data_IF_850703718824
#
_entry.id   IF_850703718824
#
_cell.length_a   1.000
_cell.length_b   1.000
_cell.length_c   1.000
_cell.angle_alpha   90.00
_cell.angle_beta   90.00
_cell.angle_gamma   90.00
#
_symmetry.space_group_name_H-M   'P 1'
#
loop_
_entity.id
_entity.type
_entity.pdbx_description
1 polymer ?
#
# COMPACT_ATOMS: atom_id res chain seq x y z
N UNK A 1 13.16 -56.69 -6.17
CA UNK A 1 12.33 -55.72 -7.07
C UNK A 1 12.07 -54.30 -6.55
N UNK A 2 11.17 -54.00 -5.26
CA UNK A 2 11.04 -53.01 -4.60
C UNK A 2 12.05 -51.66 -4.85
N UNK A 3 12.94 -52.06 -4.62
CA UNK A 3 14.32 -50.63 -4.56
C UNK A 3 13.89 -50.16 -6.08
N UNK A 4 13.98 -50.77 -7.55
CA UNK A 4 14.00 -50.76 -8.59
C UNK A 4 12.65 -49.68 -9.06
N UNK A 5 11.11 -50.27 -8.29
CA UNK A 5 10.24 -49.33 -8.25
C UNK A 5 10.22 -47.69 -7.82
N UNK A 6 10.72 -47.83 -6.39
CA UNK A 6 11.02 -46.71 -6.34
C UNK A 6 12.19 -45.55 -6.65
N UNK A 7 13.14 -46.28 -7.06
CA UNK A 7 13.89 -45.63 -8.53
C UNK A 7 13.23 -44.78 -9.09
N UNK A 8 12.45 -45.97 -9.84
CA UNK A 8 12.04 -45.47 -11.28
C UNK A 8 10.63 -44.30 -10.71
N UNK A 9 9.95 -44.19 -9.75
CA UNK A 9 8.93 -43.51 -9.18
C UNK A 9 9.89 -41.72 -8.73
N UNK A 10 10.82 -41.80 -8.36
CA UNK A 10 11.77 -40.75 -8.27
C UNK A 10 12.17 -40.07 -9.54
N UNK A 11 12.55 -40.75 -10.27
CA UNK A 11 13.42 -40.52 -11.51
C UNK A 11 11.66 -39.83 -12.49
N UNK A 12 10.76 -40.43 -12.26
CA UNK A 12 9.39 -40.14 -13.00
C UNK A 12 9.58 -39.04 -12.44
N UNK A 13 9.14 -38.73 -10.82
CA UNK A 13 8.46 -37.46 -10.48
C UNK A 13 10.05 -36.27 -10.73
N UNK A 14 11.08 -36.74 -10.79
CA UNK A 14 12.30 -35.61 -10.99
C UNK A 14 11.72 -35.16 -12.66
N UNK A 15 11.54 -36.20 -13.42
CA UNK A 15 11.15 -35.81 -15.16
C UNK A 15 9.97 -34.21 -14.87
N UNK A 16 8.89 -34.89 -14.41
CA UNK A 16 7.60 -34.29 -14.55
C UNK A 16 7.97 -32.84 -13.79
N UNK A 17 8.88 -32.26 -12.39
CA UNK A 17 8.97 -31.12 -12.15
C UNK A 17 9.95 -30.40 -13.51
N UNK A 18 10.76 -30.74 -14.01
CA UNK A 18 12.24 -30.25 -15.40
C UNK A 18 10.99 -29.78 -16.33
N UNK A 19 10.36 -29.91 -16.95
CA UNK A 19 9.55 -29.50 -17.79
C UNK A 19 8.76 -28.47 -17.82
N UNK A 20 8.52 -28.12 -16.72
CA UNK A 20 7.92 -26.48 -15.72
C UNK A 20 8.62 -25.35 -16.72
N UNK A 21 9.96 -25.54 -16.78
CA UNK A 21 10.12 -23.84 -16.79
C UNK A 21 9.72 -23.51 -18.04
N UNK A 22 8.67 -22.71 -18.29
CA UNK A 22 8.62 -21.61 -19.44
C UNK A 22 9.38 -20.76 -19.16
N UNK A 23 9.59 -20.36 -20.70
CA UNK A 23 10.32 -18.94 -20.89
C UNK A 23 9.61 -18.04 -20.01
N UNK A 24 9.90 -16.69 -19.23
CA UNK A 24 9.36 -15.94 -18.52
C UNK A 24 8.45 -15.09 -19.89
N UNK A 25 7.22 -14.53 -19.88
CA UNK A 25 6.72 -14.38 -20.67
C UNK A 25 7.32 -12.99 -20.87
N UNK A 26 7.68 -12.39 -22.17
CA UNK A 26 8.36 -11.56 -22.31
C UNK A 26 7.10 -10.06 -22.15
N UNK A 27 7.48 -8.61 -21.40
CA UNK A 27 6.11 -7.56 -20.91
C UNK A 27 6.54 -6.80 -22.59
N UNK A 28 5.23 -6.41 -22.99
CA UNK A 28 5.04 -5.92 -24.08
C UNK A 28 5.84 -5.08 -23.34
N UNK A 29 6.72 -3.72 -24.57
CA UNK A 29 6.88 -2.34 -23.80
C UNK A 29 5.99 -1.56 -23.73
N UNK A 30 6.27 -0.58 -22.70
CA UNK A 30 5.17 0.63 -22.38
C UNK A 30 5.34 1.41 -23.54
N UNK A 31 4.24 1.66 -24.23
CA UNK A 31 4.33 3.22 -24.58
C UNK A 31 4.53 4.08 -23.95
N UNK A 32 5.28 5.36 -24.68
CA UNK A 32 5.39 6.26 -23.42
C UNK A 32 4.29 7.06 -23.42
N UNK A 33 4.10 7.28 -22.23
CA UNK A 33 3.42 8.38 -21.70
C UNK A 33 3.41 9.66 -22.04
N UNK A 34 3.48 10.40 -22.47
CA UNK A 34 2.86 11.85 -23.19
C UNK A 34 2.56 12.59 -22.29
N UNK A 35 3.28 13.28 -20.98
CA UNK A 35 2.82 14.66 -20.23
C UNK A 35 2.59 15.76 -20.87
N UNK A 36 1.82 16.41 -21.08
CA UNK A 36 1.77 17.70 -21.50
C UNK A 36 1.95 18.25 -19.97
N UNK A 37 2.58 19.36 -19.75
CA UNK A 37 2.58 20.30 -18.56
C UNK A 37 1.85 21.56 -19.02
N UNK A 38 0.12 21.78 -18.59
CA UNK A 38 -0.21 22.71 -18.42
C UNK A 38 0.30 24.40 -17.56
N UNK A 39 0.83 25.07 -17.80
CA UNK A 39 1.20 26.05 -16.82
C UNK A 39 -0.06 26.83 -17.00
N UNK A 40 -0.40 27.03 -15.49
CA UNK A 40 -1.50 28.09 -15.01
C UNK A 40 -1.00 29.63 -15.40
N UNK A 41 -2.13 30.07 -15.87
CA UNK A 41 -1.80 31.73 -15.89
C UNK A 41 -1.10 32.44 -14.82
N UNK A 42 -0.62 33.08 -15.13
CA UNK A 42 -0.82 33.84 -13.64
C UNK A 42 -1.78 34.55 -12.73
N UNK A 43 -1.65 33.90 -11.55
CA UNK A 43 -2.26 34.77 -10.68
C UNK A 43 -2.05 36.66 -10.44
N UNK A 44 -2.79 37.40 -10.87
CA UNK A 44 -3.13 38.71 -10.87
C UNK A 44 -2.78 39.08 -9.06
N UNK A 45 -1.49 39.79 -8.81
CA UNK A 45 -1.95 40.64 -7.97
C UNK A 45 -3.07 41.21 -7.29
N UNK A 46 -3.51 41.21 -6.16
CA UNK A 46 -4.57 41.66 -5.43
C UNK A 46 -4.45 43.26 -5.98
N UNK A 47 -5.72 44.02 -6.28
CA UNK A 47 -5.21 45.17 -6.71
C UNK A 47 -4.99 46.17 -5.39
N UNK A 48 -4.21 47.18 -5.52
CA UNK A 48 -3.55 48.23 -4.33
C UNK A 48 -4.72 49.03 -3.98
N UNK A 49 -4.70 48.96 -2.73
CA UNK A 49 -5.81 49.83 -2.13
C UNK A 49 -5.76 51.42 -3.20
N UNK A 50 -7.12 51.66 -2.94
CA UNK A 50 -7.29 52.83 -4.16
C UNK A 50 -6.84 53.92 -3.16
N UNK A 51 -5.82 54.60 -3.65
CA UNK A 51 -5.43 55.99 -2.99
C UNK A 51 -6.61 57.45 -3.38
N UNK A 52 -6.86 58.23 -2.30
CA UNK A 52 -7.53 58.98 -2.53
C UNK A 52 -7.47 60.27 -3.44
N UNK A 53 -7.67 60.43 -4.51
CA UNK A 53 -6.99 61.85 -5.29
C UNK A 53 -6.50 62.63 -5.22
N UNK A 54 -5.39 63.30 -5.27
CA UNK A 54 -4.70 64.86 -5.47
C UNK A 54 -4.17 64.71 -7.24
N UNK A 55 -4.94 65.95 -7.95
CA UNK A 55 -4.91 65.97 -9.41
C UNK A 55 -3.93 66.58 -9.87
N UNK A 56 -3.32 65.79 -11.04
CA UNK A 56 -2.54 67.06 -11.85
C UNK A 56 -1.59 66.54 -12.93
N UNK A 57 -1.13 66.53 -14.05
CA UNK A 57 -0.18 66.18 -15.09
C UNK A 57 -0.55 65.40 -15.96
N UNK A 58 -1.21 65.77 -16.85
CA UNK A 58 -1.31 65.05 -18.75
C UNK A 58 0.12 65.64 -19.35
N UNK A 59 0.51 65.30 -20.67
CA UNK A 59 -0.05 63.98 -21.17
C UNK A 59 1.35 63.86 -22.41
N UNK A 60 1.06 63.06 -23.30
CA UNK A 60 1.75 63.40 -24.54
C UNK A 60 3.09 62.05 -24.32
N UNK A 61 4.07 61.34 -25.85
CA UNK A 61 3.89 61.36 -26.77
C UNK A 61 4.33 60.68 -27.45
N UNK A 62 4.82 59.60 -28.71
CA UNK A 62 3.80 59.31 -29.31
C UNK A 62 3.63 58.17 -30.19
N UNK A 63 3.28 57.35 -31.06
CA UNK A 63 2.28 56.35 -31.57
C UNK A 63 3.92 56.01 -33.17
N UNK A 64 3.67 55.10 -33.86
CA UNK A 64 4.15 54.88 -34.89
C UNK A 64 6.13 54.44 -35.12
N UNK A 65 6.38 53.48 -36.11
CA UNK A 65 5.42 52.72 -37.37
C UNK A 65 6.54 51.86 -37.93
N UNK A 66 5.78 50.69 -37.85
CA UNK A 66 6.84 49.16 -38.72
C UNK A 66 6.89 49.96 -40.27
N UNK A 67 8.22 49.57 -40.81
CA UNK A 67 8.03 48.65 -42.29
C UNK A 67 8.86 47.47 -42.36
N UNK A 68 8.15 46.92 -43.30
CA UNK A 68 9.00 45.86 -43.92
C UNK A 68 9.97 45.27 -43.68
N UNK A 69 10.81 43.75 -43.79
CA UNK A 69 12.01 43.04 -43.93
C UNK A 69 12.60 43.09 -44.97
N UNK A 70 13.84 43.16 -45.43
CA UNK A 70 14.65 42.89 -46.45
C UNK A 70 15.42 40.80 -45.85
N UNK A 71 15.13 40.53 -46.89
CA UNK A 71 15.67 38.83 -47.45
C UNK A 71 17.08 38.71 -46.46
N UNK A 72 16.82 37.67 -45.53
CA UNK A 72 18.32 36.79 -44.99
C UNK A 72 18.76 36.46 -45.91
N UNK A 73 20.16 37.14 -46.01
CA UNK A 73 21.71 36.25 -46.32
C UNK A 73 21.79 35.21 -45.46
N UNK A 74 22.42 33.95 -45.69
CA UNK A 74 23.23 33.23 -45.01
C UNK A 74 23.91 33.67 -44.24
N UNK A 75 23.17 33.78 -42.55
CA UNK A 75 24.18 34.24 -41.27
C UNK A 75 25.56 33.30 -41.50
N UNK A 76 26.60 33.23 -41.49
CA UNK A 76 28.04 33.24 -40.94
C UNK A 76 27.82 32.74 -39.71
N UNK A 77 28.08 31.54 -38.84
CA UNK A 77 27.90 31.06 -37.81
C UNK A 77 28.63 31.94 -37.00
N UNK A 78 28.43 32.72 -35.47
CA UNK A 78 28.70 33.32 -34.63
C UNK A 78 29.58 32.40 -33.93
N UNK A 79 30.87 33.57 -33.34
CA UNK A 79 31.38 32.79 -32.55
C UNK A 79 30.82 32.69 -31.41
N UNK A 80 31.43 31.16 -30.57
CA UNK A 80 30.47 31.30 -29.58
C UNK A 80 31.03 32.16 -28.25
N UNK A 81 30.06 32.91 -27.60
CA UNK A 81 30.23 33.54 -26.44
C UNK A 81 31.23 32.29 -24.86
N UNK A 82 31.90 33.09 -24.35
CA UNK A 82 32.97 32.31 -23.15
C UNK A 82 31.38 32.37 -22.08
N UNK A 83 30.98 31.10 -21.80
CA UNK A 83 30.11 30.84 -20.32
C UNK A 83 30.81 31.34 -19.41
N UNK A 84 30.26 32.10 -18.71
CA UNK A 84 30.52 33.06 -17.29
C UNK A 84 30.88 31.50 -16.42
N UNK A 85 31.75 31.12 -15.66
CA UNK A 85 31.93 30.03 -14.61
C UNK A 85 31.33 30.30 -13.39
N UNK A 86 30.09 29.45 -13.15
CA UNK A 86 29.01 29.86 -12.09
C UNK A 86 30.23 29.03 -10.91
N UNK A 87 30.35 29.51 -9.91
CA UNK A 87 31.21 29.03 -8.83
C UNK A 87 30.24 28.05 -7.90
N UNK A 88 30.63 26.70 -7.77
CA UNK A 88 30.18 25.70 -7.06
C UNK A 88 29.55 26.39 -5.60
N UNK A 89 28.19 25.52 -5.73
CA UNK A 89 27.60 26.00 -4.07
C UNK A 89 28.41 25.43 -3.22
N UNK A 90 28.61 26.08 -1.71
CA UNK A 90 28.77 26.30 -0.87
C UNK A 90 28.72 24.71 -0.07
N UNK A 91 29.68 24.05 0.25
CA UNK A 91 29.95 22.56 0.72
C UNK A 91 28.56 22.81 2.08
N UNK A 92 27.90 22.54 2.08
CA UNK A 92 27.27 22.69 3.66
C UNK A 92 27.37 21.60 4.68
N UNK A 93 27.97 21.41 5.45
CA UNK A 93 28.30 20.08 6.05
C UNK A 93 27.27 19.27 6.45
N UNK A 94 27.12 18.45 6.03
CA UNK A 94 26.00 17.79 6.18
C UNK A 94 25.74 16.81 7.60
N UNK A 95 25.29 17.08 8.50
CA UNK A 95 24.96 16.69 10.10
C UNK A 95 24.65 15.34 9.71
N UNK A 96 25.44 14.47 9.90
CA UNK A 96 24.84 12.84 10.24
C UNK A 96 23.76 13.09 10.85
N UNK A 97 22.59 12.21 10.35
CA UNK A 97 21.51 11.79 11.77
C UNK A 97 22.06 10.70 12.17
N UNK A 98 22.51 11.13 13.54
CA UNK A 98 22.36 9.94 14.90
C UNK A 98 22.05 8.58 14.39
N UNK A 99 22.41 7.66 14.49
CA UNK A 99 21.04 6.20 14.78
C UNK A 99 20.37 5.99 15.61
N UNK A 100 19.24 6.70 15.66
CA UNK A 100 18.19 6.24 16.44
C UNK A 100 18.22 5.20 16.68
N UNK A 101 18.76 4.31 18.05
CA UNK A 101 19.05 3.20 17.97
C UNK A 101 17.86 2.71 18.07
N UNK A 102 17.10 1.67 17.17
CA UNK A 102 15.91 1.16 16.72
C UNK A 102 15.45 0.18 17.64
N UNK A 103 14.79 0.69 18.81
CA UNK A 103 14.04 -0.58 19.82
C UNK A 103 12.93 -0.34 19.02
N UNK A 104 13.28 -1.12 17.96
CA UNK A 104 12.35 -1.44 16.80
C UNK A 104 11.79 -2.62 17.82
N UNK A 105 10.36 -2.47 18.97
CA UNK A 105 9.63 -3.50 19.44
C UNK A 105 9.39 -4.64 18.06
N UNK A 106 9.35 -5.72 18.08
CA UNK A 106 8.84 -6.49 17.30
C UNK A 106 7.74 -6.87 17.52
N UNK A 107 6.86 -6.96 16.62
CA UNK A 107 5.38 -7.16 17.01
C UNK A 107 5.15 -8.78 17.80
N UNK A 108 4.60 -8.61 18.58
CA UNK A 108 4.10 -9.37 19.65
C UNK A 108 3.56 -11.06 18.57
N UNK A 109 4.03 -12.10 19.07
CA UNK A 109 3.89 -13.02 18.47
C UNK A 109 2.92 -14.52 19.22
N UNK A 110 1.69 -14.32 19.09
CA UNK A 110 1.08 -15.79 20.05
C UNK A 110 1.00 -16.74 19.45
N UNK A 111 1.18 -17.62 20.58
CA UNK A 111 1.46 -19.05 21.06
C UNK A 111 -0.17 -19.63 20.56
N UNK A 112 -0.29 -20.93 20.32
CA UNK A 112 -1.56 -21.78 20.45
C UNK A 112 -2.13 -21.22 21.31
N UNK A 113 -2.34 -21.55 22.65
CA UNK A 113 -2.38 -21.22 24.11
C UNK A 113 -3.12 -20.03 23.65
N UNK A 114 -2.79 -18.67 23.46
CA UNK A 114 -3.19 -17.10 23.11
C UNK A 114 -4.16 -17.22 22.23
N UNK A 115 -3.64 -18.61 21.05
CA UNK A 115 -5.42 -17.99 19.80
C UNK A 115 -6.19 -19.31 20.21
N UNK A 116 -6.35 -19.64 21.97
CA UNK A 116 -7.43 -20.69 22.12
C UNK A 116 -8.92 -20.04 21.97
N UNK A 117 -9.88 -20.20 20.79
CA UNK A 117 -10.68 -19.08 21.37
C UNK A 117 -10.83 -18.11 20.29
N UNK A 118 -10.12 -17.96 19.70
CA UNK A 118 -9.87 -17.27 18.33
C UNK A 118 -10.43 -17.05 17.52
N UNK A 119 -11.33 -16.35 16.76
CA UNK A 119 -12.38 -16.61 15.46
C UNK A 119 -11.63 -17.12 14.66
N UNK A 120 -11.89 -17.35 13.61
CA UNK A 120 -10.91 -18.44 12.19
C UNK A 120 -12.06 -17.73 10.95
N UNK A 121 -11.74 -17.43 10.01
CA UNK A 121 -12.43 -17.47 8.72
C UNK A 121 -13.87 -19.07 8.95
N UNK A 122 -15.10 -18.84 8.39
CA UNK A 122 -15.87 -19.68 8.73
C UNK A 122 -16.44 -20.02 9.87
N UNK A 123 -16.11 -19.32 10.62
CA UNK A 123 -16.89 -19.60 12.53
C UNK A 123 -18.38 -18.79 12.67
N UNK A 124 -18.86 -18.23 11.80
CA UNK A 124 -19.99 -17.84 11.52
C UNK A 124 -19.76 -16.76 13.01
N UNK A 125 -19.39 -15.33 12.86
CA UNK A 125 -19.29 -14.45 14.15
C UNK A 125 -20.71 -14.24 14.90
N UNK A 126 -20.54 -14.88 15.89
CA UNK A 126 -22.29 -15.16 16.92
C UNK A 126 -22.23 -13.72 17.83
N UNK A 127 -23.43 -13.21 17.51
CA UNK A 127 -23.48 -11.96 18.66
C UNK A 127 -25.23 -11.65 18.40
N UNK A 128 -26.09 -12.93 19.10
CA UNK A 128 -26.92 -12.64 19.29
C UNK A 128 -28.48 -12.94 18.79
N UNK A 129 -29.31 -13.62 19.15
CA UNK A 129 -30.42 -14.11 19.06
C UNK A 129 -30.84 -15.86 18.84
N UNK A 130 -31.07 -16.37 20.05
CA UNK A 130 -31.31 -17.38 19.84
C UNK A 130 -32.69 -18.13 18.92
N UNK A 131 -32.79 -18.83 17.71
CA UNK A 131 -34.08 -19.07 16.79
C UNK A 131 -33.61 -20.42 16.10
N UNK A 132 -34.44 -21.07 16.38
CA UNK A 132 -34.71 -22.61 16.13
C UNK A 132 -35.51 -22.72 15.06
N UNK A 133 -35.26 -22.18 13.78
CA UNK A 133 -35.73 -22.19 12.94
C UNK A 133 -35.05 -23.35 11.93
N UNK A 134 -35.81 -24.35 11.81
CA UNK A 134 -35.38 -25.78 10.92
C UNK A 134 -36.05 -25.34 9.71
N UNK A 135 -35.01 -24.63 8.26
CA UNK A 135 -35.22 -24.90 7.09
C UNK A 135 -34.07 -25.58 6.42
N UNK A 136 -34.45 -26.31 5.18
CA UNK A 136 -33.41 -27.12 3.89
C UNK A 136 -33.33 -25.75 3.00
N UNK A 137 -32.46 -25.26 2.75
CA UNK A 137 -32.60 -24.71 1.05
C UNK A 137 -30.73 -24.54 0.83
N UNK A 138 -30.97 -24.39 -0.62
CA UNK A 138 -29.55 -24.34 -0.83
C UNK A 138 -28.18 -23.82 -0.39
N UNK A 139 -27.28 -24.14 -0.31
CA UNK A 139 -26.32 -23.25 0.22
C UNK A 139 -25.76 -22.00 0.53
N UNK A 140 -26.53 -20.82 1.20
CA UNK A 140 -25.97 -19.51 1.47
C UNK A 140 -25.83 -18.95 3.22
N UNK A 141 -25.99 -20.14 3.59
CA UNK A 141 -26.48 -19.30 5.44
C UNK A 141 -25.21 -19.64 5.91
N UNK A 142 -24.15 -19.21 6.03
CA UNK A 142 -23.05 -19.05 6.87
C UNK A 142 -22.23 -17.30 6.92
N UNK A 143 -23.08 -16.84 7.91
CA UNK A 143 -22.02 -15.82 8.08
C UNK A 143 -22.63 -14.34 7.54
N UNK A 144 -23.53 -13.41 7.13
CA UNK A 144 -23.87 -12.53 6.54
C UNK A 144 -22.98 -11.21 7.14
N UNK A 145 -21.76 -11.40 7.96
CA UNK A 145 -20.79 -10.97 8.65
C UNK A 145 -19.40 -11.90 9.20
N UNK A 146 -19.26 -12.70 7.97
CA UNK A 146 -18.07 -13.33 7.99
C UNK A 146 -16.74 -12.67 7.56
N UNK A 147 -16.57 -11.41 8.32
CA UNK A 147 -15.36 -10.68 8.31
C UNK A 147 -14.17 -10.90 8.23
N UNK A 148 -13.67 -12.32 9.09
CA UNK A 148 -12.43 -12.73 9.16
C UNK A 148 -12.24 -13.79 7.47
N UNK A 149 -12.92 -14.38 7.46
CA UNK A 149 -12.90 -14.66 5.71
C UNK A 149 -13.12 -13.39 4.76
N UNK A 150 -14.30 -12.63 4.63
CA UNK A 150 -13.79 -11.61 3.67
C UNK A 150 -12.36 -10.79 3.77
N UNK A 151 -11.86 -10.66 5.12
CA UNK A 151 -10.50 -9.82 5.13
C UNK A 151 -9.52 -10.85 4.40
N UNK A 152 -9.56 -12.35 5.27
CA UNK A 152 -8.88 -13.16 4.99
C UNK A 152 -8.72 -14.13 3.06
N UNK A 153 -9.89 -13.88 2.61
CA UNK A 153 -9.51 -14.02 1.55
C UNK A 153 -8.92 -12.54 0.36
N UNK A 154 -9.13 -10.99 0.84
CA UNK A 154 -8.69 -9.97 0.38
C UNK A 154 -7.58 -10.22 0.30
N UNK A 155 -6.12 -10.49 1.22
CA UNK A 155 -5.38 -10.65 1.98
C UNK A 155 -4.73 -12.11 1.00
N UNK A 156 -5.12 -13.44 0.77
CA UNK A 156 -4.97 -14.24 -0.02
C UNK A 156 -4.56 -13.63 -1.86
N UNK A 157 -5.83 -12.73 -1.80
CA UNK A 157 -5.99 -12.60 -3.70
C UNK A 157 -4.66 -11.49 -3.84
N UNK A 158 -4.19 -10.89 -2.71
CA UNK A 158 -3.17 -9.71 -3.16
C UNK A 158 -1.83 -10.10 -2.75
N UNK A 159 -0.65 -10.21 -3.97
CA UNK A 159 0.36 -10.90 -3.92
C UNK A 159 1.42 -9.98 -3.07
N UNK A 160 0.89 -8.65 -3.20
CA UNK A 160 2.30 -8.18 -2.13
C UNK A 160 2.06 -8.21 -0.81
N UNK A 161 1.20 -7.96 -0.59
CA UNK A 161 0.33 -8.62 1.00
C UNK A 161 0.99 -10.00 1.64
N UNK A 162 0.60 -10.88 0.49
CA UNK A 162 1.17 -12.54 0.88
C UNK A 162 2.89 -11.71 1.08
N UNK A 163 3.57 -11.84 0.07
CA UNK A 163 4.64 -11.43 -0.03
C UNK A 163 5.31 -10.63 1.33
N UNK A 164 4.62 -9.72 1.75
CA UNK A 164 5.32 -8.87 3.32
C UNK A 164 4.69 -9.71 4.37
N UNK A 165 3.73 -10.57 4.41
CA UNK A 165 3.65 -11.12 5.41
C UNK A 165 4.56 -12.15 5.75
N UNK A 166 4.83 -13.02 5.11
CA UNK A 166 5.60 -13.78 4.75
C UNK A 166 7.33 -13.52 4.97
N UNK A 167 7.63 -12.36 4.48
CA UNK A 167 8.92 -12.14 4.51
C UNK A 167 9.21 -11.21 6.14
N UNK A 168 7.69 -11.02 6.99
CA UNK A 168 8.04 -10.68 8.18
C UNK A 168 7.94 -11.50 9.38
N UNK A 169 7.15 -13.01 9.05
CA UNK A 169 7.16 -14.02 9.59
C UNK A 169 8.63 -14.72 9.64
N UNK A 170 9.44 -14.45 8.32
CA UNK A 170 10.99 -15.13 8.84
C UNK A 170 11.98 -14.12 8.94
N UNK A 171 11.62 -13.00 9.83
CA UNK A 171 12.31 -11.70 10.08
C UNK A 171 12.13 -11.83 11.57
N UNK A 172 10.96 -12.21 11.44
CA UNK A 172 10.57 -12.46 13.66
C UNK A 172 10.33 -13.50 13.50
N UNK A 173 11.02 -14.78 13.10
CA UNK A 173 11.05 -16.02 13.30
C UNK A 173 9.63 -16.31 13.46
N UNK A 174 8.61 -16.13 12.86
CA UNK A 174 6.96 -15.97 13.64
C UNK A 174 6.41 -17.58 13.11
N UNK A 175 7.59 -18.45 12.87
CA UNK A 175 6.80 -19.74 12.00
C UNK A 175 6.03 -20.40 13.16
N UNK A 176 4.25 -20.63 12.57
CA UNK A 176 3.49 -21.39 12.94
C UNK A 176 2.63 -20.35 14.43
N UNK A 177 3.38 -19.35 14.71
CA UNK A 177 2.47 -18.03 15.25
C UNK A 177 2.27 -16.87 14.57
N UNK A 178 1.14 -16.71 15.31
CA UNK A 178 0.29 -15.02 14.98
C UNK A 178 1.22 -14.23 15.24
N UNK A 179 1.56 -13.29 14.19
CA UNK A 179 1.71 -11.92 14.36
C UNK A 179 0.68 -10.74 14.94
N UNK A 180 0.25 -10.27 15.91
CA UNK A 180 -0.20 -9.50 16.07
C UNK A 180 -0.22 -8.35 15.65
N UNK A 181 -1.00 -7.65 15.01
CA UNK A 181 -0.96 -6.30 13.86
C UNK A 181 -1.74 -5.42 14.86
N UNK A 182 -2.78 -5.71 15.20
CA UNK A 182 -3.61 -4.66 15.80
C UNK A 182 -4.13 -5.17 17.15
N UNK A 183 -4.09 -4.50 18.11
CA UNK A 183 -4.85 -5.40 19.95
C UNK A 183 -5.87 -3.63 20.19
N UNK A 184 -6.51 -2.93 19.38
CA UNK A 184 -6.74 -1.48 20.17
C UNK A 184 -6.55 -0.29 19.00
N UNK A 185 -4.55 -0.33 18.44
CA UNK A 185 -3.75 0.66 18.38
C UNK A 185 -3.22 -0.24 16.94
N UNK A 186 -3.01 0.07 15.77
CA UNK A 186 -1.99 -0.75 14.91
C UNK A 186 -0.62 -0.34 15.16
N UNK A 187 -0.28 -1.79 15.61
CA UNK A 187 1.17 -2.43 15.69
C UNK A 187 1.86 -1.89 14.93
N UNK A 188 3.34 -1.76 15.32
CA UNK A 188 4.55 -1.90 14.23
C UNK A 188 5.72 -2.21 14.63
N UNK A 189 6.73 -2.49 13.55
CA UNK A 189 7.83 -3.32 14.07
C UNK A 189 9.00 -2.32 13.33
N UNK A 190 9.83 -1.91 14.24
CA UNK A 190 10.67 -0.61 13.64
C UNK A 190 11.38 -0.54 12.49
N UNK A 191 11.20 -2.05 12.21
CA UNK A 191 12.12 -2.33 10.74
C UNK A 191 11.18 -2.26 9.22
N UNK A 192 9.96 -1.61 9.81
CA UNK A 192 8.72 -2.14 8.38
C UNK A 192 8.12 -0.88 8.06
N UNK A 193 8.61 0.63 8.60
CA UNK A 193 8.51 1.58 8.38
C UNK A 193 8.07 1.77 6.63
N UNK A 194 9.08 1.16 5.56
CA UNK A 194 8.95 1.21 4.14
C UNK A 194 7.69 -0.20 3.61
N UNK A 195 6.51 0.16 3.57
CA UNK A 195 5.45 -0.25 2.25
C UNK A 195 4.88 -1.85 3.17
N UNK A 196 5.95 -2.82 3.68
CA UNK A 196 5.90 -4.03 4.07
C UNK A 196 4.22 -4.46 4.99
N UNK A 197 4.30 -4.72 6.00
CA UNK A 197 3.10 -4.40 7.22
C UNK A 197 2.54 -3.25 7.02
N UNK A 198 2.82 -1.85 6.82
CA UNK A 198 2.32 -0.90 6.22
C UNK A 198 1.02 -1.12 5.34
N UNK A 199 0.89 -1.80 4.11
CA UNK A 199 0.71 -2.10 3.06
C UNK A 199 -0.80 -3.26 3.56
N UNK A 200 -0.18 -3.95 4.46
CA UNK A 200 -1.03 -5.27 5.28
C UNK A 200 -2.17 -4.62 6.23
N UNK A 201 -1.63 -4.03 6.90
CA UNK A 201 -2.55 -2.42 7.74
C UNK A 201 -3.58 -1.49 6.45
N UNK A 202 -2.99 -1.55 5.32
CA UNK A 202 -3.70 -0.88 4.60
C UNK A 202 -5.19 -1.25 3.88
N UNK A 203 -4.61 -2.91 3.44
CA UNK A 203 -5.21 -3.97 2.80
C UNK A 203 -6.78 -4.06 3.99
N UNK A 204 -6.41 -4.03 5.52
CA UNK A 204 -7.20 -4.76 6.01
C UNK A 204 -8.22 -3.73 6.33
N UNK A 205 -7.73 -2.21 6.63
CA UNK A 205 -8.54 -1.34 6.87
C UNK A 205 -9.47 -0.60 5.70
N UNK A 206 -9.07 -0.93 4.30
CA UNK A 206 -9.76 -1.03 3.28
C UNK A 206 -10.69 -1.57 2.83
N UNK A 207 -10.43 -3.05 3.32
CA UNK A 207 -11.68 -4.40 2.92
C UNK A 207 -12.86 -3.98 4.37
N UNK A 208 -12.18 -3.83 5.14
CA UNK A 208 -13.20 -3.04 6.71
C UNK A 208 -14.05 -2.05 6.10
N UNK A 209 -13.77 -1.06 5.72
CA UNK A 209 -13.97 0.05 5.21
C UNK A 209 -15.09 -0.13 4.19
N UNK A 210 -15.11 -0.68 3.28
CA UNK A 210 -16.22 -1.46 1.89
C UNK A 210 -16.65 -2.65 2.30
N UNK A 211 -16.89 -2.98 4.18
CA UNK A 211 -17.94 -3.80 4.59
C UNK A 211 -19.11 -3.04 4.39
N UNK A 212 -20.48 -3.82 4.63
CA UNK A 212 -21.62 -3.37 4.94
C UNK A 212 -21.89 -3.09 6.58
N UNK A 213 -22.30 -1.34 6.78
CA UNK A 213 -21.67 -0.72 7.54
C UNK A 213 -22.99 -1.94 9.39
N UNK A 214 -23.54 -3.03 9.00
CA UNK A 214 -23.87 -4.00 9.91
C UNK A 214 -22.62 -4.49 10.53
N UNK A 215 -21.70 -4.93 9.50
CA UNK A 215 -20.99 -5.74 9.62
C UNK A 215 -19.36 -5.36 10.40
N UNK A 216 -19.45 -3.65 9.50
CA UNK A 216 -18.57 -3.14 10.31
C UNK A 216 -18.81 -2.93 12.07
N UNK A 217 -20.19 -2.39 12.42
CA UNK A 217 -20.70 -2.76 13.93
C UNK A 217 -20.89 -3.97 14.64
N UNK A 218 -20.38 -4.97 13.74
CA UNK A 218 -20.69 -6.10 14.61
C UNK A 218 -19.51 -6.11 15.81
N UNK A 219 -20.21 -6.31 16.97
CA UNK A 219 -19.33 -6.62 18.33
C UNK A 219 -18.42 -7.83 18.32
N UNK A 220 -16.98 -7.89 18.56
CA UNK A 220 -16.44 -8.68 19.08
C UNK A 220 -15.91 -8.72 20.02
N UNK A 221 -15.57 -9.93 20.33
CA UNK A 221 -14.77 -10.54 21.47
C UNK A 221 -13.25 -11.24 21.24
N UNK A 222 -12.37 -10.98 21.84
CA UNK A 222 -10.99 -11.72 21.64
C UNK A 222 -10.25 -11.16 20.44
N UNK A 223 -9.58 -12.29 20.00
CA UNK A 223 -9.03 -12.30 19.05
C UNK A 223 -9.59 -12.67 17.62
N UNK A 224 -9.46 -12.30 16.40
CA UNK A 224 -9.63 -12.76 14.87
C UNK A 224 -8.46 -13.10 14.37
N UNK A 225 -8.01 -14.35 13.65
CA UNK A 225 -6.98 -14.92 12.99
C UNK A 225 -6.99 -15.13 11.75
N UNK A 226 -6.20 -14.52 10.85
CA UNK A 226 -6.08 -14.62 8.93
C UNK A 226 -5.38 -14.98 9.08
N UNK A 227 -5.75 -15.96 7.92
CA UNK A 227 -4.65 -17.49 7.62
C UNK A 227 -4.34 -17.00 5.83
N UNK A 228 -2.88 -16.75 5.79
CA UNK A 228 -2.42 -16.44 4.13
C UNK A 228 -2.40 -17.40 3.55
N UNK A 229 -2.29 -18.81 3.82
CA UNK A 229 -2.40 -19.56 3.15
C UNK A 229 -2.97 -21.28 4.09
N UNK A 230 -3.03 -21.96 3.94
CA UNK A 230 -3.26 -23.38 4.53
C UNK A 230 -1.99 -23.64 5.66
N UNK A 231 -1.88 -23.90 6.78
CA UNK A 231 -0.72 -24.14 7.70
C UNK A 231 0.57 -22.38 7.80
N UNK A 232 0.39 -21.68 6.79
CA UNK A 232 1.54 -21.03 6.64
C UNK A 232 1.18 -19.32 7.42
N UNK A 233 1.46 -18.61 7.14
CA UNK A 233 1.63 -17.44 7.83
C UNK A 233 0.08 -16.39 8.52
N UNK A 234 0.46 -16.13 9.72
CA UNK A 234 -0.90 -15.84 10.45
C UNK A 234 -1.00 -14.31 11.00
N UNK A 235 -1.78 -13.66 10.96
CA UNK A 235 -2.10 -12.40 11.38
C UNK A 235 -3.34 -12.52 12.62
N UNK A 236 -2.70 -11.50 14.07
CA UNK A 236 -4.15 -11.85 14.75
C UNK A 236 -4.40 -10.52 15.41
N UNK A 237 -5.72 -10.17 15.35
CA UNK A 237 -6.55 -8.58 15.46
C UNK A 237 -7.09 -8.94 16.22
N UNK A 238 -6.96 -7.93 17.33
CA UNK A 238 -8.44 -7.67 18.55
C UNK A 238 -7.84 -7.44 19.75
N UNK A 239 -9.04 -7.40 20.99
CA UNK A 239 -8.86 -6.87 22.31
C UNK A 239 -9.95 -7.14 23.21
N UNK A 240 -10.01 -7.47 24.46
CA UNK A 240 -11.00 -7.87 24.72
C UNK A 240 -12.65 -7.75 24.32
N UNK A 241 -12.77 -6.48 24.00
CA UNK A 241 -14.28 -6.27 23.34
C UNK A 241 -13.74 -5.52 22.16
N UNK A 242 -14.36 -4.92 20.99
CA UNK A 242 -13.91 -4.43 19.48
C UNK A 242 -14.92 -4.42 18.80
N UNK A 243 -15.07 -3.47 17.93
CA UNK A 243 -15.79 -3.98 16.44
C UNK A 243 -14.72 -3.87 15.45
N UNK A 244 -14.89 -4.17 14.27
CA UNK A 244 -14.53 -3.98 12.80
C UNK A 244 -14.29 -2.49 12.23
N UNK A 245 -15.35 -1.71 12.88
CA UNK A 245 -14.97 -0.38 12.68
C UNK A 245 -13.95 0.20 13.37
N UNK A 246 -13.56 -0.33 14.61
CA UNK A 246 -12.22 0.38 15.14
C UNK A 246 -11.25 0.31 14.78
N UNK A 247 -10.98 -0.73 13.46
CA UNK A 247 -9.66 -0.92 12.49
C UNK A 247 -9.36 0.23 11.73
N UNK A 248 -10.29 0.81 11.75
CA UNK A 248 -10.44 2.51 11.06
C UNK A 248 -9.26 3.76 11.67
N UNK A 249 -9.67 3.27 12.45
CA UNK A 249 -9.19 4.54 13.74
C UNK A 249 -9.82 5.94 13.93
N UNK A 250 -11.50 5.97 13.42
CA UNK A 250 -12.02 6.91 13.22
C UNK A 250 -13.16 6.89 14.94
#
# INVERSE_FOLDING_TARGET
>A
MAAVVVAGLHLGLFAMLGIGHALPPSLPAAEPVMVELFTPPPVEPPPPPVATPEPGGAPAADAASEPAAPTLEPATPAPARPRLAVAPPPQVETVAAAPVAALASALPLLGADQLAGALTAGDGGGGGGSGTGAGGGNGSGVGACDMVRRVQDRLRATPTVRTAVAEAERTLNASGRAMLVWNGDWLQSGAQAGKGLAGVRQAIALEVAFAPEACRRQSMRGLAVVSLSDGGPKLALGRAAWRWSDLLGV
#
